data_IF_807052291141
#
_entry.id   IF_807052291141
#
_cell.length_a   1.000
_cell.length_b   1.000
_cell.length_c   1.000
_cell.angle_alpha   90.00
_cell.angle_beta   90.00
_cell.angle_gamma   90.00
#
_symmetry.space_group_name_H-M   'P 1'
#
loop_
_entity.id
_entity.type
_entity.pdbx_description
1 polymer ?
#
# COMPACT_ATOMS: atom_id res chain seq x y z
N UNK A 1 -2.55 15.52 0.07
CA UNK A 1 -2.33 14.66 -1.34
C UNK A 1 -3.54 13.82 -1.48
N UNK A 2 -4.08 13.53 -3.13
CA UNK A 2 -4.85 12.76 -3.52
C UNK A 2 -3.97 11.88 -4.55
N UNK A 3 -5.16 10.82 -4.81
CA UNK A 3 -4.65 10.35 -6.21
C UNK A 3 -5.42 8.96 -6.63
N UNK A 4 -5.30 8.29 -7.60
CA UNK A 4 -5.76 6.69 -7.73
C UNK A 4 -5.38 5.74 -6.94
N UNK A 5 -4.19 5.92 -6.18
CA UNK A 5 -4.27 4.82 -5.29
C UNK A 5 -3.11 5.10 -4.59
N UNK A 6 -3.11 4.82 -3.37
CA UNK A 6 -1.91 4.62 -2.38
C UNK A 6 -1.67 3.51 -2.12
N UNK A 7 -0.71 3.18 -1.61
CA UNK A 7 0.16 2.08 -1.39
C UNK A 7 0.88 2.17 -0.22
N UNK A 8 0.44 1.53 0.61
CA UNK A 8 0.82 1.83 2.38
C UNK A 8 1.49 0.67 2.48
N UNK A 9 2.59 0.67 2.93
CA UNK A 9 3.90 -0.48 3.50
C UNK A 9 3.83 -0.18 4.86
N UNK A 10 4.62 -1.51 5.49
CA UNK A 10 4.93 -1.59 6.94
C UNK A 10 5.82 -2.19 6.76
N UNK A 11 7.09 -2.66 7.85
CA UNK A 11 7.88 -3.77 7.73
C UNK A 11 8.72 -3.65 6.82
N UNK A 12 9.31 -4.58 6.21
CA UNK A 12 10.08 -5.29 5.34
C UNK A 12 9.83 -4.80 3.98
N UNK A 13 8.69 -4.12 3.85
CA UNK A 13 8.04 -3.99 2.17
C UNK A 13 8.63 -2.49 1.29
N UNK A 14 9.14 -1.78 2.54
CA UNK A 14 9.32 -0.21 2.25
C UNK A 14 9.94 -0.17 0.71
N UNK A 15 11.25 -1.16 0.71
CA UNK A 15 12.06 -0.77 -0.34
C UNK A 15 11.09 -1.31 -1.25
N UNK A 16 10.54 -2.45 -2.11
CA UNK A 16 9.75 -2.63 -3.09
C UNK A 16 8.50 -1.54 -3.27
N UNK A 17 8.32 -1.29 -2.23
CA UNK A 17 6.86 -0.52 -2.47
C UNK A 17 7.07 1.24 -3.30
N UNK A 18 8.76 1.19 -2.36
CA UNK A 18 8.99 2.86 -2.63
C UNK A 18 9.41 2.52 -4.45
N UNK A 19 10.06 1.65 -4.31
CA UNK A 19 10.46 1.33 -5.69
C UNK A 19 9.52 1.56 -7.29
N UNK A 20 8.39 0.48 -6.62
CA UNK A 20 7.51 0.37 -7.39
C UNK A 20 6.70 1.72 -7.65
N UNK A 21 6.53 2.76 -6.60
CA UNK A 21 5.73 4.11 -6.76
C UNK A 21 6.77 4.87 -7.66
N UNK A 22 7.94 4.63 -7.58
CA UNK A 22 9.09 5.70 -7.96
C UNK A 22 8.67 5.12 -9.48
N UNK A 23 9.18 3.95 -9.98
CA UNK A 23 8.38 3.60 -11.33
C UNK A 23 6.89 4.34 -11.99
N UNK A 24 5.94 3.92 -11.39
CA UNK A 24 4.51 4.34 -11.26
C UNK A 24 4.50 5.82 -11.85
N UNK A 25 5.27 6.76 -11.27
CA UNK A 25 5.01 8.08 -11.05
C UNK A 25 5.93 8.20 -12.19
N UNK A 26 7.25 8.12 -12.52
CA UNK A 26 7.26 8.18 -14.02
C UNK A 26 6.75 7.99 -15.20
N UNK A 27 5.94 7.07 -14.75
CA UNK A 27 4.74 6.50 -16.11
C UNK A 27 3.76 7.22 -15.85
N UNK A 28 3.80 8.14 -15.26
CA UNK A 28 2.47 9.21 -15.00
C UNK A 28 1.25 8.92 -14.23
N UNK A 29 1.50 8.10 -13.61
CA UNK A 29 0.37 7.13 -12.42
C UNK A 29 0.17 7.96 -11.29
N UNK A 30 -1.10 8.31 -10.87
CA UNK A 30 -1.17 8.90 -9.94
C UNK A 30 -1.27 8.04 -8.53
N UNK A 31 -0.03 7.25 -8.28
CA UNK A 31 0.06 6.61 -7.34
C UNK A 31 0.56 7.28 -5.96
N UNK A 32 0.44 7.19 -4.50
CA UNK A 32 1.53 7.58 -3.79
C UNK A 32 1.48 6.48 -2.33
N UNK A 33 2.96 6.89 -1.89
CA UNK A 33 3.29 5.80 -1.13
C UNK A 33 3.68 6.36 0.40
N UNK A 34 3.04 5.43 1.10
CA UNK A 34 3.07 5.69 2.77
C UNK A 34 3.12 4.18 4.04
N UNK A 35 4.80 4.86 4.43
CA UNK A 35 5.27 4.11 5.03
C UNK A 35 4.88 4.10 6.58
N UNK A 36 4.78 3.27 7.27
CA UNK A 36 4.08 2.97 8.41
C UNK A 36 5.02 2.52 9.57
N UNK A 37 5.61 2.56 11.02
CA UNK A 37 6.69 2.43 11.21
C UNK A 37 5.86 1.45 12.51
N UNK A 38 4.95 2.18 12.85
CA UNK A 38 4.11 1.21 14.21
C UNK A 38 2.91 0.92 13.10
N UNK A 39 2.30 0.00 14.10
CA UNK A 39 1.07 -0.40 13.47
C UNK A 39 0.21 0.33 14.94
N UNK A 40 0.83 0.07 15.86
CA UNK A 40 0.11 0.06 17.15
C UNK A 40 0.91 0.99 18.12
N UNK A 41 0.38 2.45 18.71
CA UNK A 41 -0.73 2.65 17.50
C UNK A 41 -0.39 3.08 16.14
N UNK A 42 -1.40 3.43 15.65
CA UNK A 42 -1.38 3.42 13.99
C UNK A 42 -1.30 5.03 14.27
N UNK A 43 -1.06 5.75 13.07
CA UNK A 43 -0.76 7.11 13.03
C UNK A 43 -1.96 8.01 13.09
N UNK A 44 -1.82 9.31 14.17
CA UNK A 44 -3.42 9.72 14.05
C UNK A 44 -3.84 10.30 12.86
N UNK A 45 -2.98 11.10 11.86
CA UNK A 45 -3.72 11.11 10.60
C UNK A 45 -3.84 10.45 9.65
N UNK A 46 -3.64 9.58 9.59
CA UNK A 46 -3.64 8.32 8.60
C UNK A 46 -5.26 7.94 7.97
N UNK A 47 -6.37 8.24 8.97
CA UNK A 47 -7.32 8.00 8.36
C UNK A 47 -7.56 9.50 7.52
N UNK A 48 -7.36 10.37 7.69
CA UNK A 48 -7.55 11.53 6.58
C UNK A 48 -6.51 11.45 5.17
N UNK A 49 -5.51 10.39 5.70
CA UNK A 49 -4.60 10.34 4.45
C UNK A 49 -5.72 9.30 3.62
N UNK A 50 -5.94 8.32 4.34
CA UNK A 50 -6.86 7.36 2.93
C UNK A 50 -8.20 7.71 2.77
N UNK A 51 -8.69 8.60 3.28
CA UNK A 51 -10.01 9.42 2.18
C UNK A 51 -9.65 9.68 1.60
N UNK A 52 -8.29 10.52 0.89
CA UNK A 52 -7.90 11.37 -0.28
C UNK A 52 -7.94 10.28 -1.60
N UNK A 53 -7.90 8.82 -1.21
CA UNK A 53 -7.50 8.29 -2.43
C UNK A 53 -8.36 7.18 -2.61
N UNK A 54 -8.81 6.96 -3.78
CA UNK A 54 -9.84 6.02 -4.39
C UNK A 54 -9.37 4.53 -4.17
N UNK A 55 -8.10 4.21 -4.13
CA UNK A 55 -7.65 3.00 -3.94
C UNK A 55 -6.69 2.80 -2.77
N UNK A 56 -7.39 1.83 -2.30
CA UNK A 56 -5.81 1.60 -1.32
C UNK A 56 -4.89 0.01 -1.35
N UNK A 57 -4.02 -0.09 -1.66
CA UNK A 57 -3.14 -1.38 -1.72
C UNK A 57 -2.13 -1.58 -0.82
N UNK A 58 -2.18 -2.83 0.38
CA UNK A 58 -1.12 -2.97 1.39
C UNK A 58 -0.67 -4.04 0.60
N UNK A 59 0.34 -4.13 -0.03
CA UNK A 59 1.77 -5.34 0.49
C UNK A 59 1.69 -5.70 1.54
N UNK A 60 1.45 -6.97 2.07
CA UNK A 60 2.45 -7.76 3.29
C UNK A 60 2.95 -9.58 2.80
N UNK A 61 3.87 -9.70 3.79
CA UNK A 61 4.67 -10.80 4.36
C UNK A 61 3.46 -11.31 4.94
N UNK A 62 2.97 -10.50 5.70
CA UNK A 62 2.38 -11.23 7.02
C UNK A 62 0.77 -11.32 6.87
N UNK A 63 0.01 -12.27 6.84
CA UNK A 63 -1.14 -12.96 6.23
C UNK A 63 -2.33 -11.62 6.15
N UNK A 64 -2.01 -10.59 6.05
CA UNK A 64 -3.34 -9.62 5.94
C UNK A 64 -3.41 -8.65 7.51
N UNK A 65 -2.60 -8.97 8.06
CA UNK A 65 -2.43 -8.05 9.53
C UNK A 65 -2.73 -6.59 9.37
N UNK A 66 -2.01 -5.82 8.66
CA UNK A 66 -2.18 -4.57 8.41
C UNK A 66 -3.28 -4.27 7.87
N UNK A 67 -3.85 -5.39 6.89
CA UNK A 67 -5.31 -4.84 6.13
C UNK A 67 -6.02 -5.40 6.50
N UNK A 68 -6.41 -5.98 7.56
CA UNK A 68 -7.51 -6.00 8.95
C UNK A 68 -7.73 -4.94 9.26
N UNK A 69 -6.43 -4.24 9.84
CA UNK A 69 -6.67 -3.39 11.24
C UNK A 69 -7.02 -2.29 10.28
N UNK A 70 -6.82 -2.09 8.90
CA UNK A 70 -7.27 -0.62 8.30
C UNK A 70 -8.33 -0.68 7.95
N UNK A 71 -9.04 -1.94 7.78
CA UNK A 71 -10.62 -1.94 7.25
C UNK A 71 -11.24 -1.70 8.68
N UNK A 72 -10.80 -2.57 9.67
CA UNK A 72 -11.39 -2.59 11.11
C UNK A 72 -11.84 -1.23 11.60
N UNK A 73 -10.41 -0.26 11.54
CA UNK A 73 -9.70 1.57 12.22
C UNK A 73 -11.03 2.12 11.66
N UNK A 74 -10.97 2.01 9.97
CA UNK A 74 -11.50 3.17 9.47
C UNK A 74 -12.46 2.78 7.82
N UNK A 75 -12.79 1.49 8.01
CA UNK A 75 -13.76 1.43 7.38
C UNK A 75 -13.49 1.62 5.81
N UNK A 76 -12.63 1.19 5.63
CA UNK A 76 -11.87 2.06 4.27
C UNK A 76 -11.72 0.27 3.45
N UNK A 77 -12.26 0.52 2.52
CA UNK A 77 -12.33 -0.94 1.22
C UNK A 77 -11.04 -0.99 0.82
N UNK A 78 -9.83 -1.56 1.68
CA UNK A 78 -8.11 -1.38 1.18
C UNK A 78 -8.34 -3.15 0.64
N UNK A 79 -7.41 -2.99 -0.22
CA UNK A 79 -7.02 -3.95 -0.89
C UNK A 79 -5.76 -4.88 -0.56
N UNK A 80 -5.31 -5.84 -0.33
CA UNK A 80 -4.16 -6.57 0.18
C UNK A 80 -3.47 -7.34 -0.85
N UNK A 81 -2.44 -7.36 -0.76
CA UNK A 81 -1.17 -8.23 -1.62
C UNK A 81 -0.30 -8.71 -0.79
N UNK A 82 -0.87 -10.15 -0.78
CA UNK A 82 0.37 -11.64 -0.22
C UNK A 82 1.09 -11.80 -0.52
N UNK A 83 2.37 -11.05 0.14
CA UNK A 83 4.11 -11.45 -0.59
C UNK A 83 4.70 -12.50 -0.38
N UNK A 84 5.32 -13.64 -0.73
CA UNK A 84 5.44 -14.74 -0.09
C UNK A 84 6.73 -14.66 0.84
N UNK A 85 6.87 -15.17 2.10
CA UNK A 85 8.38 -14.88 2.50
C UNK A 85 9.05 -16.01 2.38
N UNK A 86 10.40 -15.32 2.23
CA UNK A 86 11.14 -16.59 1.76
C UNK A 86 11.48 -16.24 0.01
N UNK A 87 10.68 -15.45 -0.65
CA UNK A 87 10.99 -14.94 -1.81
C UNK A 87 11.24 -14.12 -2.31
N UNK A 88 11.99 -13.21 -3.18
CA UNK A 88 12.42 -11.76 -3.30
C UNK A 88 10.92 -10.90 -3.36
N UNK A 89 10.77 -9.50 -2.45
CA UNK A 89 10.20 -9.00 -2.74
C UNK A 89 10.12 -7.68 -3.92
N UNK A 90 9.80 -7.98 -5.15
CA UNK A 90 9.76 -7.42 -6.40
C UNK A 90 8.93 -6.15 -6.66
N UNK A 91 9.31 -4.84 -6.94
CA UNK A 91 8.39 -3.84 -6.89
C UNK A 91 7.64 -4.13 -8.04
N UNK A 92 8.01 -5.39 -9.23
CA UNK A 92 7.44 -5.61 -10.69
C UNK A 92 5.87 -6.02 -9.98
N UNK A 93 6.31 -7.00 -9.34
CA UNK A 93 5.01 -7.50 -8.76
C UNK A 93 3.80 -6.93 -8.12
N UNK A 94 4.27 -5.52 -7.52
CA UNK A 94 3.48 -4.22 -6.96
C UNK A 94 2.80 -3.57 -7.96
N UNK A 95 3.61 -3.48 -9.08
CA UNK A 95 3.03 -2.34 -10.18
C UNK A 95 2.01 -3.34 -10.82
N UNK A 96 2.59 -4.59 -11.05
CA UNK A 96 1.09 -5.26 -12.07
C UNK A 96 0.07 -5.49 -11.27
N UNK A 97 -0.12 -5.78 -9.74
CA UNK A 97 -1.29 -5.18 -8.97
C UNK A 97 -1.90 -3.95 -8.72
N UNK A 98 -1.19 -2.91 -9.05
CA UNK A 98 -1.75 -1.46 -8.82
C UNK A 98 -2.36 -1.77 -10.62
N UNK A 99 -2.02 -1.98 -11.58
CA UNK A 99 -2.40 -1.70 -12.84
C UNK A 99 -3.71 -2.88 -12.83
N UNK A 100 -3.91 -3.66 -11.99
CA UNK A 100 -4.85 -4.55 -12.37
C UNK A 100 -5.94 -3.66 -11.96
N UNK A 101 -5.87 -3.27 -10.63
CA UNK A 101 -6.61 -2.25 -9.82
C UNK A 101 -7.30 -1.11 -10.55
N UNK A 102 -6.14 -0.17 -11.06
CA UNK A 102 -6.49 0.62 -11.80
C UNK A 102 -7.32 0.91 -13.25
N UNK A 103 -7.06 -0.70 -13.60
CA UNK A 103 -7.65 -0.89 -15.24
C UNK A 103 -6.93 -0.93 -16.51
#
# INVERSE_FOLDING_TARGET
>A
NSGDLLLLSWGGTYGACRSATETMQEDGMKVSHVHIRWISPLPKDLGEILIHFKNVLIPEINLGQLLRLIRSEYLVDAKGLNLVKGKPIGAATIVEKVKEILG
#
